data_IF_430423457121
#
_entry.id   IF_430423457121
#
_cell.length_a   1.000
_cell.length_b   1.000
_cell.length_c   1.000
_cell.angle_alpha   90.00
_cell.angle_beta   90.00
_cell.angle_gamma   90.00
#
_symmetry.space_group_name_H-M   'P 1'
#
loop_
_entity.id
_entity.type
_entity.pdbx_description
1 polymer ?
#
# COMPACT_ATOMS: atom_id res chain seq x y z
N UNK A 1 -25.35 -12.41 -37.86
CA UNK A 1 -25.22 -11.33 -37.24
C UNK A 1 -25.42 -11.26 -36.10
N UNK A 2 -23.99 -11.48 -34.97
CA UNK A 2 -24.72 -11.22 -33.73
C UNK A 2 -24.18 -10.10 -32.70
N UNK A 3 -24.65 -9.09 -32.20
CA UNK A 3 -24.50 -8.15 -31.80
C UNK A 3 -24.18 -8.73 -30.07
N UNK A 4 -23.24 -8.41 -29.60
CA UNK A 4 -22.77 -8.92 -28.10
C UNK A 4 -23.09 -7.61 -27.08
N UNK A 5 -24.64 -7.44 -26.34
CA UNK A 5 -24.66 -6.32 -25.65
C UNK A 5 -23.71 -6.52 -24.03
N UNK A 6 -22.05 -5.72 -24.51
CA UNK A 6 -22.22 -5.45 -22.99
C UNK A 6 -22.89 -4.76 -21.58
N UNK A 7 -23.81 -5.17 -20.98
CA UNK A 7 -24.01 -4.11 -20.38
C UNK A 7 -23.04 -3.69 -19.02
N UNK A 8 -22.53 -3.12 -19.13
CA UNK A 8 -21.84 -1.99 -17.71
C UNK A 8 -22.51 -2.29 -16.82
N UNK A 9 -22.31 -2.59 -15.59
CA UNK A 9 -22.98 -3.02 -14.21
C UNK A 9 -22.48 -1.75 -13.66
N UNK A 10 -23.18 -1.02 -12.67
CA UNK A 10 -23.11 0.41 -11.93
C UNK A 10 -22.25 0.40 -10.61
N UNK A 11 -21.13 -0.21 -10.47
CA UNK A 11 -20.41 0.03 -9.49
C UNK A 11 -20.63 1.50 -8.46
N UNK A 12 -21.76 1.76 -8.19
CA UNK A 12 -22.44 2.55 -7.75
C UNK A 12 -23.97 2.91 -7.29
N UNK A 13 -23.78 2.29 -5.78
CA UNK A 13 -25.66 1.98 -5.23
C UNK A 13 -25.73 0.79 -4.28
N UNK A 14 -24.78 0.24 -3.72
CA UNK A 14 -25.20 -0.77 -2.75
C UNK A 14 -24.89 -0.53 -1.31
N UNK A 15 -24.95 0.37 -0.30
CA UNK A 15 -24.33 -0.03 0.60
C UNK A 15 -24.55 -1.21 1.29
N UNK A 16 -23.40 -1.86 1.32
CA UNK A 16 -22.87 -2.99 2.04
C UNK A 16 -23.16 -2.84 3.55
N UNK A 17 -24.49 -3.37 3.92
CA UNK A 17 -24.74 -3.74 5.54
C UNK A 17 -23.89 -4.49 5.33
N UNK A 18 -22.84 -4.02 6.69
CA UNK A 18 -21.72 -4.94 7.27
C UNK A 18 -22.66 -6.34 7.78
N UNK A 19 -21.96 -7.51 7.50
CA UNK A 19 -22.10 -8.61 8.36
C UNK A 19 -21.90 -8.34 9.84
N UNK A 20 -22.62 -8.69 10.20
CA UNK A 20 -22.18 -8.37 12.26
C UNK A 20 -21.21 -8.33 12.75
N UNK A 21 -20.50 -9.71 12.12
CA UNK A 21 -19.22 -9.79 12.72
C UNK A 21 -18.23 -8.88 12.26
N UNK A 22 -18.67 -7.94 11.14
CA UNK A 22 -17.43 -6.87 10.50
C UNK A 22 -17.50 -5.99 10.77
N UNK A 23 -18.44 -5.09 11.83
CA UNK A 23 -18.52 -4.40 12.57
C UNK A 23 -17.56 -4.33 13.56
N UNK A 24 -18.16 -5.55 14.69
CA UNK A 24 -17.05 -5.96 16.09
C UNK A 24 -15.78 -5.55 15.22
N UNK A 25 -15.04 -5.87 14.15
CA UNK A 25 -13.62 -6.13 13.97
C UNK A 25 -12.93 -4.92 13.78
N UNK A 26 -14.06 -3.98 13.40
CA UNK A 26 -13.52 -2.75 12.99
C UNK A 26 -13.61 -1.63 14.20
N UNK A 27 -14.12 -2.20 15.54
CA UNK A 27 -14.12 -1.65 16.97
C UNK A 27 -13.27 -1.45 17.38
N UNK A 28 -12.52 -3.39 17.42
CA UNK A 28 -11.16 -3.85 17.86
C UNK A 28 -9.93 -2.86 17.31
N UNK A 29 -10.16 -2.67 16.03
CA UNK A 29 -8.94 -1.95 15.38
C UNK A 29 -9.37 -0.55 15.21
N UNK A 30 -10.21 0.07 15.83
CA UNK A 30 -10.07 1.10 15.76
C UNK A 30 -10.54 2.07 14.81
N UNK A 31 -11.12 1.63 13.57
CA UNK A 31 -11.87 2.21 12.92
C UNK A 31 -12.74 3.12 12.54
N UNK A 32 -12.78 4.10 12.08
CA UNK A 32 -14.18 4.86 11.82
C UNK A 32 -14.64 5.07 10.41
N UNK A 33 -15.53 4.19 10.12
CA UNK A 33 -15.82 4.45 8.33
C UNK A 33 -16.43 5.55 8.27
N UNK A 34 -17.45 6.08 9.12
CA UNK A 34 -18.07 7.65 8.99
C UNK A 34 -17.32 8.56 8.81
N UNK A 35 -15.85 8.52 9.63
CA UNK A 35 -15.25 9.52 9.45
C UNK A 35 -14.35 9.33 7.86
N UNK A 36 -13.94 8.02 7.94
CA UNK A 36 -13.07 7.79 6.39
C UNK A 36 -14.01 7.97 5.46
N UNK A 37 -14.99 7.95 4.93
CA UNK A 37 -16.01 8.93 4.46
C UNK A 37 -16.06 9.93 3.95
N UNK A 38 -15.93 11.04 5.28
CA UNK A 38 -16.81 12.32 4.96
C UNK A 38 -15.53 12.89 5.37
N UNK A 39 -14.51 12.61 5.91
CA UNK A 39 -13.05 12.79 6.07
C UNK A 39 -12.00 12.68 5.48
N UNK A 40 -12.37 11.45 4.70
CA UNK A 40 -11.05 10.37 3.90
C UNK A 40 -9.86 11.30 3.35
N UNK A 41 -8.75 11.34 3.23
CA UNK A 41 -8.23 11.91 2.33
C UNK A 41 -8.13 11.01 0.52
N UNK A 42 -8.42 11.86 -0.09
CA UNK A 42 -8.18 11.52 -1.38
C UNK A 42 -6.13 10.82 -1.65
N UNK A 43 -6.41 9.72 -2.03
CA UNK A 43 -5.67 8.61 -2.47
C UNK A 43 -3.86 9.41 -3.45
N UNK A 44 -4.60 10.15 -4.33
CA UNK A 44 -3.82 10.81 -5.50
C UNK A 44 -3.19 12.28 -4.70
N UNK A 45 -3.77 12.59 -4.02
CA UNK A 45 -3.71 14.42 -4.02
C UNK A 45 -2.83 13.91 -2.03
N UNK A 46 -2.70 12.72 -1.62
CA UNK A 46 -1.24 12.16 -0.30
C UNK A 46 -0.52 11.91 -1.33
N UNK A 47 -0.47 11.02 -2.49
CA UNK A 47 0.56 10.47 -3.46
C UNK A 47 1.24 11.36 -3.89
N UNK A 48 1.14 13.09 -4.65
CA UNK A 48 1.26 13.82 -4.82
C UNK A 48 2.61 14.38 -4.06
N UNK A 49 1.61 14.63 -3.00
CA UNK A 49 2.50 15.61 -1.68
C UNK A 49 3.09 14.87 -1.27
N UNK A 50 3.24 13.41 -0.63
CA UNK A 50 3.98 12.67 -0.49
C UNK A 50 5.10 12.35 -1.30
N UNK A 51 5.15 12.33 -2.22
CA UNK A 51 6.55 12.12 -3.73
C UNK A 51 7.53 14.09 -3.19
N UNK A 52 6.68 15.03 -3.39
CA UNK A 52 7.63 16.14 -2.72
C UNK A 52 8.48 15.89 -1.67
N UNK A 53 8.08 15.40 -0.75
CA UNK A 53 8.51 15.16 0.93
C UNK A 53 9.97 14.16 0.78
N UNK A 54 9.89 12.86 -0.18
CA UNK A 54 10.56 12.10 0.23
C UNK A 54 11.54 11.79 -0.54
N UNK A 55 12.24 12.91 -1.05
CA UNK A 55 13.31 12.65 -1.95
C UNK A 55 14.58 12.21 -1.21
N UNK A 56 15.25 12.46 -0.24
CA UNK A 56 16.66 12.26 0.76
C UNK A 56 16.04 11.87 2.31
N UNK A 57 15.25 10.71 2.08
CA UNK A 57 15.20 10.01 3.50
C UNK A 57 15.17 8.27 3.07
N UNK A 58 15.29 7.71 4.20
CA UNK A 58 16.23 6.52 4.44
C UNK A 58 14.57 6.15 4.69
N UNK A 59 13.73 5.11 4.21
CA UNK A 59 12.48 4.28 4.38
C UNK A 59 12.57 2.98 5.13
N UNK A 60 11.79 2.58 6.52
CA UNK A 60 11.94 1.90 6.82
C UNK A 60 10.45 1.23 6.87
N UNK A 61 10.61 -0.41 7.12
CA UNK A 61 9.33 -1.04 7.31
C UNK A 61 9.49 -2.36 7.50
N UNK A 62 8.05 -3.13 7.96
CA UNK A 62 8.40 -4.57 8.33
C UNK A 62 7.61 -5.36 7.45
N UNK A 63 8.01 -6.55 6.68
CA UNK A 63 7.52 -7.18 5.72
C UNK A 63 6.65 -5.94 4.44
N UNK A 64 8.13 -4.61 4.58
CA UNK A 64 6.91 -3.88 3.51
C UNK A 64 6.48 -3.97 1.81
N UNK A 65 6.70 -5.23 1.33
CA UNK A 65 6.44 -5.04 0.15
C UNK A 65 4.98 -4.89 -0.39
N UNK A 66 4.11 -5.41 0.75
CA UNK A 66 2.89 -4.45 -0.14
C UNK A 66 2.75 -3.21 0.27
N UNK A 67 3.61 -2.29 1.34
CA UNK A 67 3.18 -0.96 1.77
C UNK A 67 3.73 0.08 0.55
N UNK A 68 5.19 -0.49 0.39
CA UNK A 68 5.89 0.17 -1.10
C UNK A 68 5.24 -0.20 -2.45
N UNK A 69 4.03 -1.16 -2.68
CA UNK A 69 3.45 -1.49 -3.56
C UNK A 69 2.45 -0.64 -3.53
N UNK A 70 1.91 -0.46 -2.58
CA UNK A 70 0.69 0.61 -2.48
C UNK A 70 1.38 2.42 -2.37
N UNK A 71 2.55 2.63 -1.89
CA UNK A 71 3.07 4.32 -2.10
C UNK A 71 3.55 4.02 -4.17
N UNK A 72 3.66 3.22 -4.10
CA UNK A 72 4.51 3.34 -5.43
C UNK A 72 3.21 3.51 -6.48
N UNK A 73 1.94 2.96 -6.16
CA UNK A 73 0.68 3.23 -6.73
C UNK A 73 0.73 4.72 -7.05
N UNK A 74 0.47 5.28 -5.91
CA UNK A 74 0.03 6.21 -5.06
C UNK A 74 0.72 7.44 -5.69
N UNK A 75 1.93 7.27 -5.46
CA UNK A 75 3.29 8.34 -6.02
C UNK A 75 3.41 8.10 -7.45
N UNK A 76 3.24 7.24 -8.16
CA UNK A 76 3.41 7.30 -10.03
C UNK A 76 1.50 7.15 -10.77
N UNK A 77 0.63 7.42 -9.57
CA UNK A 77 -0.54 7.34 -10.66
C UNK A 77 -0.76 6.22 -11.71
N UNK A 78 -0.02 5.25 -11.69
CA UNK A 78 -0.35 3.97 -12.22
C UNK A 78 -0.33 2.72 -12.19
N UNK A 79 -1.04 1.96 -12.80
CA UNK A 79 -0.61 0.55 -12.51
C UNK A 79 0.23 0.15 -11.84
N UNK A 80 0.54 -0.95 -11.42
CA UNK A 80 1.46 -1.47 -10.59
C UNK A 80 2.23 -2.17 -11.75
N UNK A 81 3.56 -2.58 -11.91
CA UNK A 81 3.94 -3.23 -13.26
C UNK A 81 3.81 -4.55 -13.02
N UNK A 82 3.40 -5.40 -14.03
CA UNK A 82 3.28 -6.60 -13.56
C UNK A 82 4.48 -7.66 -13.84
N UNK A 83 5.85 -7.09 -14.14
CA UNK A 83 7.13 -7.94 -14.12
C UNK A 83 7.72 -7.41 -13.14
N UNK A 84 8.13 -8.45 -11.85
CA UNK A 84 8.90 -8.24 -10.71
C UNK A 84 9.87 -6.94 -11.30
N UNK A 85 10.80 -7.44 -12.00
CA UNK A 85 12.06 -6.39 -12.27
C UNK A 85 11.85 -5.02 -12.86
N UNK A 86 10.35 -4.27 -13.37
CA UNK A 86 9.73 -3.44 -13.56
C UNK A 86 9.26 -3.01 -12.17
N UNK A 87 8.54 -3.39 -11.75
CA UNK A 87 7.57 -2.83 -10.24
C UNK A 87 9.77 -2.72 -9.12
N UNK A 88 10.41 -3.55 -9.18
CA UNK A 88 11.55 -3.10 -8.65
C UNK A 88 12.18 -1.58 -9.60
N UNK A 89 12.62 -1.50 -10.53
CA UNK A 89 13.32 -0.58 -11.24
C UNK A 89 12.26 0.85 -10.89
N UNK A 90 10.62 0.86 -10.51
CA UNK A 90 9.90 1.89 -10.74
C UNK A 90 10.39 2.16 -9.09
N UNK A 91 10.00 1.35 -8.17
CA UNK A 91 10.50 1.48 -7.03
C UNK A 91 11.79 1.91 -6.40
N UNK A 92 12.72 1.64 -6.99
CA UNK A 92 13.85 2.57 -6.87
C UNK A 92 14.12 4.10 -7.28
N UNK A 93 12.86 3.93 -7.97
CA UNK A 93 12.70 5.66 -8.61
C UNK A 93 12.62 6.48 -7.47
N UNK A 94 11.54 5.75 -7.29
CA UNK A 94 10.50 6.75 -6.07
C UNK A 94 11.32 6.44 -4.49
N UNK A 95 11.43 5.65 -4.51
CA UNK A 95 11.68 5.26 -3.01
C UNK A 95 13.19 4.37 -2.96
N UNK A 96 14.28 5.21 -3.49
CA UNK A 96 15.12 4.87 -3.21
C UNK A 96 16.26 4.10 -2.50
N UNK A 97 16.27 5.09 -1.03
CA UNK A 97 16.80 4.45 0.25
C UNK A 97 15.69 3.98 0.93
N UNK A 98 15.89 3.05 1.27
CA UNK A 98 14.69 2.06 1.68
C UNK A 98 15.19 0.50 2.78
N UNK A 99 14.98 0.37 4.31
CA UNK A 99 15.07 -0.83 5.20
C UNK A 99 13.86 -1.72 5.43
N UNK A 100 13.89 -2.80 4.99
CA UNK A 100 13.11 -3.90 5.33
C UNK A 100 13.57 -4.49 6.79
N UNK A 101 13.29 -4.27 7.86
CA UNK A 101 13.58 -5.21 9.20
C UNK A 101 13.28 -6.18 8.63
N UNK A 102 12.40 -6.92 8.43
CA UNK A 102 12.34 -8.49 8.23
C UNK A 102 13.03 -9.31 7.98
N UNK A 103 13.66 -8.57 6.41
CA UNK A 103 14.39 -9.26 5.61
C UNK A 103 15.75 -8.91 6.43
N UNK A 104 16.52 -7.31 7.18
CA UNK A 104 17.19 -7.48 7.69
C UNK A 104 17.70 -8.63 9.19
N UNK A 105 16.77 -8.90 9.54
CA UNK A 105 17.03 -9.95 10.74
C UNK A 105 17.51 -11.32 10.47
N UNK A 106 16.83 -11.31 9.12
CA UNK A 106 16.52 -12.41 8.32
C UNK A 106 18.18 -12.68 7.59
N UNK A 107 18.98 -11.68 7.00
CA UNK A 107 20.50 -11.77 6.79
C UNK A 107 21.21 -11.92 7.88
N UNK A 108 21.78 -12.86 7.06
CA UNK A 108 23.40 -13.44 8.87
C UNK A 108 24.16 -12.61 8.75
N UNK A 109 24.07 -11.45 7.90
CA UNK A 109 25.15 -10.23 8.37
C UNK A 109 24.79 -9.72 9.82
N UNK A 110 23.45 -9.41 10.31
CA UNK A 110 23.07 -8.94 11.54
C UNK A 110 23.08 -9.82 12.58
N UNK A 111 23.01 -11.25 12.55
CA UNK A 111 23.43 -12.32 13.30
C UNK A 111 24.61 -12.05 14.39
N UNK A 112 25.55 -11.53 13.15
CA UNK A 112 26.90 -11.45 13.43
C UNK A 112 27.53 -10.29 13.98
N UNK A 113 26.64 -9.53 14.67
CA UNK A 113 26.59 -8.08 15.27
C UNK A 113 26.33 -8.31 16.98
N UNK A 114 25.59 -9.47 17.25
CA UNK A 114 25.00 -9.61 19.10
C UNK A 114 23.74 -8.76 18.91
N UNK A 115 23.05 -8.04 17.32
CA UNK A 115 21.68 -7.33 17.65
C UNK A 115 20.77 -7.92 18.21
N UNK A 116 20.80 -9.46 17.30
CA UNK A 116 19.66 -10.71 17.37
C UNK A 116 19.80 -11.71 18.80
N UNK A 117 21.47 -11.65 19.26
CA UNK A 117 21.40 -12.92 20.67
C UNK A 117 20.39 -12.41 22.01
N UNK A 118 19.46 -12.97 21.97
CA UNK A 118 18.90 -13.25 22.39
C UNK A 118 17.74 -14.35 22.39
#
# INVERSE_FOLDING_TARGET
>A
GHKHKITAAPVVGAALRPRGGQLLWNHQMGLNWWRYRHEGIAQWDFGERFASLTKNITWVSFDGFRDFAFLTRMMTRKPLPTSASEYLRTLNQVLPHRVDIKQSLLDTSMRRCGILDR
#
